data_IF_173698377887
#
_entry.id   IF_173698377887
#
_cell.length_a   1.000
_cell.length_b   1.000
_cell.length_c   1.000
_cell.angle_alpha   90.00
_cell.angle_beta   90.00
_cell.angle_gamma   90.00
#
_symmetry.space_group_name_H-M   'P 1'
#
loop_
_entity.id
_entity.type
_entity.pdbx_description
1 polymer ?
#
# COMPACT_ATOMS: atom_id res chain seq x y z
N UNK A 1 8.02 10.60 -26.04
CA UNK A 1 6.55 11.50 -25.98
C UNK A 1 6.63 11.50 -24.75
N UNK A 2 6.81 12.71 -23.87
CA UNK A 2 6.45 12.87 -22.22
C UNK A 2 4.28 13.58 -22.29
N UNK A 3 4.00 13.83 -21.54
CA UNK A 3 2.61 14.16 -21.12
C UNK A 3 2.58 15.43 -21.39
N UNK A 4 3.51 16.17 -21.26
CA UNK A 4 3.38 17.84 -21.90
C UNK A 4 3.25 17.68 -23.02
N UNK A 5 3.86 17.21 -23.89
CA UNK A 5 4.10 17.06 -25.59
C UNK A 5 2.70 16.23 -25.86
N UNK A 6 2.10 15.63 -24.95
CA UNK A 6 0.94 14.39 -25.27
C UNK A 6 -0.06 16.05 -25.36
N UNK A 7 -0.22 16.40 -24.30
CA UNK A 7 -1.45 17.70 -23.84
C UNK A 7 -1.22 18.97 -25.09
N UNK A 8 -0.11 19.10 -25.25
CA UNK A 8 -0.05 20.05 -26.23
C UNK A 8 -0.24 19.61 -27.32
N UNK A 9 -0.49 18.46 -28.36
CA UNK A 9 -1.27 18.15 -29.21
C UNK A 9 -2.95 17.89 -28.96
N UNK A 10 -3.52 17.58 -27.80
CA UNK A 10 -4.53 17.63 -27.86
C UNK A 10 -5.04 18.33 -26.55
N UNK A 11 -5.81 19.84 -27.31
CA UNK A 11 -5.85 20.55 -26.51
C UNK A 11 -7.14 20.69 -25.57
N UNK A 12 -8.54 19.83 -26.16
CA UNK A 12 -9.53 19.75 -25.52
C UNK A 12 -10.15 18.19 -25.39
N UNK A 13 -9.21 17.56 -24.59
CA UNK A 13 -9.25 16.16 -24.25
C UNK A 13 -10.74 15.58 -23.73
N UNK A 14 -11.76 14.79 -23.97
CA UNK A 14 -12.23 13.92 -22.81
C UNK A 14 -11.39 12.90 -22.03
N UNK A 15 -11.52 13.31 -20.75
CA UNK A 15 -11.02 12.54 -19.72
C UNK A 15 -12.28 11.37 -19.03
N UNK A 16 -11.88 9.89 -19.46
CA UNK A 16 -12.71 8.94 -18.71
C UNK A 16 -12.42 9.05 -17.11
N UNK A 17 -13.31 9.90 -16.21
CA UNK A 17 -12.52 10.07 -15.17
C UNK A 17 -13.73 8.93 -14.00
N UNK A 18 -13.10 8.25 -13.28
CA UNK A 18 -13.14 7.61 -11.80
C UNK A 18 -13.22 7.68 -10.67
N UNK A 19 -12.27 9.24 -10.41
CA UNK A 19 -12.42 9.64 -8.75
C UNK A 19 -10.88 8.81 -8.44
N UNK A 20 -10.21 7.67 -8.90
CA UNK A 20 -9.44 7.33 -8.35
C UNK A 20 -7.30 7.54 -9.12
N UNK A 21 -7.02 7.34 -8.06
CA UNK A 21 -5.06 7.88 -8.36
C UNK A 21 -4.97 8.19 -10.18
N UNK A 22 -4.93 7.04 -10.64
CA UNK A 22 -4.41 7.25 -12.25
C UNK A 22 -4.89 8.07 -12.86
N UNK A 23 -6.57 7.92 -12.82
CA UNK A 23 -7.53 9.33 -13.47
C UNK A 23 -7.76 10.61 -13.26
N UNK A 24 -6.92 11.13 -11.92
CA UNK A 24 -6.79 12.02 -10.52
C UNK A 24 -5.69 12.82 -11.59
N UNK A 25 -5.16 11.82 -11.48
CA UNK A 25 -3.03 12.49 -12.03
C UNK A 25 -3.43 12.57 -13.58
N UNK A 26 -4.18 12.11 -14.60
CA UNK A 26 -4.57 12.08 -15.82
C UNK A 26 -5.15 13.95 -16.05
N UNK A 27 -5.92 13.85 -15.16
CA UNK A 27 -7.29 15.00 -15.42
C UNK A 27 -6.12 16.23 -14.96
N UNK A 28 -5.16 16.23 -13.62
CA UNK A 28 -4.96 17.23 -13.13
C UNK A 28 -3.15 17.80 -14.49
N UNK A 29 -3.12 16.64 -14.73
CA UNK A 29 -2.12 16.93 -15.83
C UNK A 29 -2.63 17.47 -16.74
N UNK A 30 -3.46 17.27 -17.30
CA UNK A 30 -4.10 17.68 -18.63
C UNK A 30 -4.30 19.47 -18.42
N UNK A 31 -4.60 19.92 -17.23
CA UNK A 31 -5.29 21.13 -16.58
C UNK A 31 -3.84 21.67 -16.35
N UNK A 32 -2.81 21.28 -15.69
CA UNK A 32 -1.18 21.97 -15.40
C UNK A 32 -0.40 21.66 -16.97
N UNK A 33 -1.04 21.29 -17.88
CA UNK A 33 -0.01 21.44 -19.08
C UNK A 33 -0.94 22.64 -20.19
N UNK A 34 -2.27 23.14 -19.63
CA UNK A 34 -3.02 23.90 -20.63
C UNK A 34 -3.93 23.34 -20.97
N UNK A 35 -4.22 22.10 -21.20
CA UNK A 35 -5.57 22.10 -22.10
C UNK A 35 -6.85 22.29 -21.44
N UNK A 36 -7.94 22.08 -21.80
CA UNK A 36 -9.31 22.46 -21.51
C UNK A 36 -9.64 21.19 -21.56
N UNK A 37 -9.71 20.18 -20.57
CA UNK A 37 -10.51 19.07 -20.10
C UNK A 37 -11.49 18.76 -20.15
N UNK A 38 -12.55 18.20 -20.43
CA UNK A 38 -13.94 17.88 -19.81
C UNK A 38 -13.72 16.09 -18.97
N UNK A 39 -14.27 16.49 -17.48
CA UNK A 39 -14.09 14.90 -17.25
C UNK A 39 -15.48 14.37 -17.61
N UNK A 40 -15.62 12.70 -17.81
CA UNK A 40 -16.63 12.37 -17.81
C UNK A 40 -16.95 10.75 -16.68
N UNK A 41 -17.55 11.28 -16.30
CA UNK A 41 -17.81 10.12 -14.83
C UNK A 41 -19.43 9.17 -15.04
N UNK A 42 -19.15 7.85 -15.39
CA UNK A 42 -19.69 7.05 -15.83
C UNK A 42 -20.73 6.47 -14.61
N UNK A 43 -21.48 6.95 -14.08
CA UNK A 43 -22.57 6.31 -12.91
C UNK A 43 -23.11 5.26 -13.51
N UNK A 44 -23.19 4.46 -12.54
CA UNK A 44 -23.80 2.51 -13.16
C UNK A 44 -23.60 2.00 -11.36
N UNK A 45 -24.15 0.66 -11.66
CA UNK A 45 -24.65 -0.15 -10.05
C UNK A 45 -23.84 -0.33 -9.77
N UNK A 46 -22.17 -0.24 -10.56
CA UNK A 46 -20.46 -0.89 -9.62
C UNK A 46 -19.89 0.13 -8.91
N UNK A 47 -20.42 1.01 -8.82
CA UNK A 47 -19.55 2.30 -8.02
C UNK A 47 -20.31 2.48 -6.75
N UNK A 48 -19.50 2.83 -5.62
CA UNK A 48 -20.21 3.23 -4.55
C UNK A 48 -20.25 4.75 -4.56
N UNK A 49 -21.69 5.13 -3.73
CA UNK A 49 -21.67 6.29 -3.75
C UNK A 49 -21.04 7.55 -2.78
N UNK A 50 -19.46 7.01 -2.02
CA UNK A 50 -18.87 7.28 -1.91
C UNK A 50 -17.52 7.82 -2.94
N UNK A 51 -18.03 6.94 -3.64
CA UNK A 51 -16.75 7.25 -5.24
C UNK A 51 -17.06 8.13 -5.94
N UNK A 52 -18.50 8.11 -5.85
CA UNK A 52 -19.24 9.24 -6.50
C UNK A 52 -18.78 10.78 -5.81
N UNK A 53 -19.12 10.67 -4.74
CA UNK A 53 -18.90 12.32 -4.16
C UNK A 53 -17.45 12.34 -4.28
N UNK A 54 -16.53 11.62 -4.09
CA UNK A 54 -14.93 11.84 -4.38
C UNK A 54 -15.09 12.37 -5.43
N UNK A 55 -15.13 11.63 -6.81
CA UNK A 55 -15.16 11.84 -8.35
C UNK A 55 -15.79 13.51 -8.19
N UNK A 56 -17.12 13.84 -7.91
CA UNK A 56 -17.06 15.12 -7.65
C UNK A 56 -16.44 16.49 -7.26
N UNK A 57 -16.08 15.73 -6.37
CA UNK A 57 -15.29 16.59 -5.63
C UNK A 57 -13.78 17.17 -5.89
N UNK A 58 -13.02 15.85 -6.32
CA UNK A 58 -11.65 16.22 -7.02
C UNK A 58 -11.82 17.10 -8.38
N UNK A 59 -12.53 16.93 -9.12
CA UNK A 59 -13.17 17.55 -10.43
C UNK A 59 -13.24 18.67 -10.08
N UNK A 60 -14.21 19.09 -9.08
CA UNK A 60 -14.38 20.82 -8.32
C UNK A 60 -13.53 21.25 -8.05
N UNK A 61 -12.63 20.43 -7.46
CA UNK A 61 -11.30 20.93 -6.76
C UNK A 61 -9.83 21.46 -7.99
N UNK A 62 -10.27 20.71 -9.27
CA UNK A 62 -9.27 21.21 -10.21
C UNK A 62 -10.19 22.00 -11.06
N UNK A 63 -11.41 22.29 -10.58
CA UNK A 63 -12.04 23.48 -11.52
C UNK A 63 -12.07 23.15 -13.46
N UNK A 64 -12.74 21.35 -13.46
CA UNK A 64 -12.85 20.88 -14.45
C UNK A 64 -14.46 20.91 -14.43
N UNK A 65 -14.23 21.06 -16.00
CA UNK A 65 -16.18 20.16 -15.65
C UNK A 65 -16.22 18.84 -15.75
N UNK A 66 -17.33 18.76 -15.08
CA UNK A 66 -17.66 17.23 -14.67
C UNK A 66 -19.11 16.86 -15.37
N UNK A 67 -18.96 15.77 -16.34
CA UNK A 67 -19.99 15.27 -17.04
C UNK A 67 -20.53 14.02 -16.25
N UNK A 68 -21.88 14.13 -15.83
CA UNK A 68 -22.25 12.51 -15.43
C UNK A 68 -22.79 11.74 -16.26
N UNK A 69 -22.79 10.77 -17.05
CA UNK A 69 -23.24 10.27 -17.37
C UNK A 69 -24.28 8.85 -16.82
N UNK A 70 -25.07 8.83 -17.00
CA UNK A 70 -26.05 7.75 -16.43
C UNK A 70 -26.09 6.41 -17.17
N UNK A 71 -25.91 5.63 -16.68
CA UNK A 71 -25.83 3.92 -17.96
C UNK A 71 -26.28 2.87 -16.92
N UNK A 72 -27.28 2.31 -17.02
CA UNK A 72 -27.59 0.58 -16.47
C UNK A 72 -26.74 -0.19 -17.31
N UNK A 73 -25.26 -0.52 -16.44
CA UNK A 73 -24.91 -1.54 -16.84
C UNK A 73 -24.92 -3.08 -17.28
N UNK A 74 -26.01 -3.66 -15.94
CA UNK A 74 -26.35 -4.70 -15.80
C UNK A 74 -27.48 -5.14 -17.09
N UNK A 75 -28.16 -4.42 -17.56
CA UNK A 75 -28.78 -4.53 -18.64
C UNK A 75 -27.69 -4.85 -19.74
N UNK A 76 -26.72 -4.13 -20.30
CA UNK A 76 -25.85 -4.70 -21.04
C UNK A 76 -26.01 -5.72 -21.06
N UNK A 77 -25.46 -6.55 -22.40
CA UNK A 77 -25.84 -7.77 -23.27
C UNK A 77 -23.90 -7.96 -22.38
N UNK A 78 -24.28 -9.73 -21.73
CA UNK A 78 -22.95 -9.90 -21.20
C UNK A 78 -22.39 -9.77 -20.05
N UNK A 79 -22.72 -9.00 -19.18
CA UNK A 79 -22.79 -8.15 -18.53
C UNK A 79 -23.26 -8.64 -16.90
N UNK A 80 -24.87 -9.01 -16.90
CA UNK A 80 -25.15 -9.46 -15.55
C UNK A 80 -24.72 -11.03 -15.34
N UNK A 81 -24.89 -11.32 -16.47
CA UNK A 81 -24.57 -13.00 -16.81
C UNK A 81 -23.33 -13.35 -15.95
N UNK A 82 -22.32 -12.24 -15.86
CA UNK A 82 -20.76 -12.37 -15.27
C UNK A 82 -19.71 -13.06 -15.62
N UNK A 83 -19.72 -13.80 -16.96
CA UNK A 83 -18.98 -14.40 -17.63
C UNK A 83 -17.28 -13.78 -17.66
N UNK A 84 -16.53 -14.21 -18.17
CA UNK A 84 -14.91 -14.05 -18.13
C UNK A 84 -14.96 -12.74 -18.86
N UNK A 85 -15.77 -12.72 -19.84
CA UNK A 85 -15.91 -11.24 -20.82
C UNK A 85 -16.83 -9.90 -20.28
N UNK A 86 -16.96 -10.40 -19.38
CA UNK A 86 -17.75 -8.98 -18.31
C UNK A 86 -17.16 -7.59 -18.56
N UNK A 87 -16.37 -7.45 -18.17
CA UNK A 87 -15.19 -6.59 -18.23
C UNK A 87 -15.20 -5.99 -19.77
N UNK A 88 -15.36 -6.60 -20.80
CA UNK A 88 -15.17 -6.07 -22.03
C UNK A 88 -16.27 -5.37 -22.81
N UNK A 89 -17.51 -6.26 -22.36
CA UNK A 89 -19.04 -5.62 -22.55
C UNK A 89 -19.31 -4.20 -22.07
N UNK A 90 -19.11 -4.39 -20.22
CA UNK A 90 -19.10 -3.44 -19.37
C UNK A 90 -18.07 -2.18 -19.65
N UNK A 91 -16.92 -2.43 -20.53
CA UNK A 91 -15.89 -0.97 -21.24
C UNK A 91 -16.42 -0.45 -22.08
N UNK A 92 -16.93 -1.74 -23.04
CA UNK A 92 -17.79 -1.25 -24.73
C UNK A 92 -18.61 -0.69 -24.51
N UNK A 93 -19.60 -0.75 -23.14
CA UNK A 93 -20.94 0.16 -23.23
C UNK A 93 -20.36 1.82 -22.54
N UNK A 94 -19.54 1.54 -21.18
CA UNK A 94 -19.36 3.12 -20.53
C UNK A 94 -18.45 3.66 -21.83
N UNK A 95 -17.33 3.16 -22.44
CA UNK A 95 -16.66 4.13 -23.32
C UNK A 95 -17.20 4.43 -24.49
N UNK A 96 -18.15 3.90 -25.41
CA UNK A 96 -19.02 4.25 -26.06
C UNK A 96 -20.20 5.11 -25.82
N UNK A 97 -20.58 4.94 -24.71
CA UNK A 97 -21.32 6.42 -24.34
C UNK A 97 -20.67 7.73 -23.93
N UNK A 98 -19.18 7.31 -23.84
CA UNK A 98 -18.43 8.83 -22.92
C UNK A 98 -18.16 9.46 -24.36
N UNK A 99 -17.49 8.48 -25.75
CA UNK A 99 -17.55 8.59 -27.16
C UNK A 99 -18.45 9.58 -27.84
N UNK A 100 -20.10 8.74 -27.62
CA UNK A 100 -20.76 9.95 -28.27
C UNK A 100 -21.20 10.96 -27.21
N UNK A 101 -20.90 11.49 -25.92
CA UNK A 101 -21.37 12.78 -25.40
C UNK A 101 -20.08 13.56 -25.80
N UNK A 102 -18.60 13.35 -25.32
CA UNK A 102 -17.48 13.75 -26.29
C UNK A 102 -17.58 14.32 -27.33
N UNK A 103 -17.96 13.80 -28.33
CA UNK A 103 -18.24 13.84 -30.12
C UNK A 103 -19.25 14.93 -29.51
N UNK A 104 -20.17 15.27 -28.68
CA UNK A 104 -21.37 16.19 -28.63
C UNK A 104 -21.11 17.13 -28.06
N UNK A 105 -19.66 17.77 -26.88
CA UNK A 105 -19.61 18.53 -26.57
C UNK A 105 -17.87 18.97 -27.47
N UNK A 106 -17.44 18.30 -28.58
CA UNK A 106 -16.39 18.83 -29.05
C UNK A 106 -15.56 18.27 -29.06
N UNK A 107 -15.30 17.61 -28.42
CA UNK A 107 -13.93 17.10 -27.46
C UNK A 107 -13.23 16.05 -28.79
N UNK A 108 -11.79 15.94 -29.09
CA UNK A 108 -10.95 15.57 -29.86
C UNK A 108 -10.93 14.50 -30.05
N UNK A 109 -10.41 13.92 -28.69
CA UNK A 109 -9.86 12.47 -28.00
C UNK A 109 -11.04 12.35 -26.95
N UNK A 110 -10.88 10.90 -26.38
CA UNK A 110 -11.15 10.24 -25.13
C UNK A 110 -9.47 9.36 -24.63
N UNK A 111 -9.83 10.49 -23.60
CA UNK A 111 -8.52 9.15 -22.66
C UNK A 111 -8.57 8.85 -21.47
N UNK A 112 -7.94 8.00 -21.56
CA UNK A 112 -8.17 6.95 -20.07
C UNK A 112 -6.79 6.95 -19.23
N UNK A 113 -7.09 5.97 -17.88
CA UNK A 113 -6.02 6.42 -17.22
C UNK A 113 -5.39 5.05 -16.85
N UNK A 114 -5.11 4.14 -17.73
CA UNK A 114 -4.33 3.07 -17.53
C UNK A 114 -2.46 3.67 -17.83
N UNK A 115 -1.91 2.82 -17.32
CA UNK A 115 -0.62 3.05 -16.80
C UNK A 115 0.68 2.38 -17.50
N UNK A 116 1.99 2.43 -17.29
CA UNK A 116 2.79 1.40 -17.63
C UNK A 116 3.07 0.19 -17.31
N UNK A 117 2.49 -0.23 -15.91
CA UNK A 117 2.61 -0.85 -14.97
C UNK A 117 1.78 -2.00 -15.06
N UNK A 118 0.27 -1.62 -15.60
CA UNK A 118 -0.77 -2.86 -15.59
C UNK A 118 -0.49 -3.70 -16.47
N UNK A 119 -0.64 -4.23 -16.39
CA UNK A 119 -0.74 -5.56 -17.37
C UNK A 119 -1.72 -6.10 -17.71
N UNK A 120 -1.88 -5.52 -19.21
CA UNK A 120 -3.28 -5.76 -20.28
C UNK A 120 -2.83 -6.45 -21.12
N UNK A 121 -2.16 -7.13 -21.65
CA UNK A 121 -2.26 -8.00 -22.74
C UNK A 121 -3.42 -8.95 -23.04
N UNK A 122 -3.76 -9.85 -22.26
CA UNK A 122 -4.87 -10.66 -22.36
C UNK A 122 -6.12 -9.91 -21.69
N UNK A 123 -6.43 -8.71 -20.84
CA UNK A 123 -7.41 -7.85 -20.38
C UNK A 123 -8.46 -7.82 -21.24
N UNK A 124 -9.89 -8.41 -20.85
CA UNK A 124 -10.61 -8.17 -22.08
C UNK A 124 -10.85 -6.51 -22.04
N UNK A 125 -11.34 -6.21 -20.81
CA UNK A 125 -11.58 -4.26 -21.07
C UNK A 125 -10.69 -3.84 -21.93
N UNK A 126 -9.22 -3.99 -22.17
CA UNK A 126 -8.02 -3.57 -22.48
C UNK A 126 -8.56 -3.75 -24.11
N UNK A 127 -8.98 -4.30 -24.84
CA UNK A 127 -9.00 -5.38 -25.91
C UNK A 127 -10.56 -4.06 -26.35
N UNK A 128 -11.14 -4.31 -25.75
CA UNK A 128 -12.63 -2.85 -25.96
C UNK A 128 -12.31 -1.61 -25.77
N UNK A 129 -10.94 -0.68 -25.27
CA UNK A 129 -10.88 0.25 -25.80
C UNK A 129 -10.20 0.51 -27.18
N UNK A 130 -9.15 -0.43 -27.29
CA UNK A 130 -8.48 -0.66 -28.42
C UNK A 130 -9.41 -0.49 -29.33
N UNK A 131 -10.64 -1.31 -29.25
CA UNK A 131 -11.10 -1.41 -30.38
C UNK A 131 -12.15 -0.07 -30.55
N UNK A 132 -12.09 0.85 -29.91
CA UNK A 132 -12.72 2.08 -29.21
C UNK A 132 -11.99 3.29 -29.89
N UNK A 133 -10.68 3.12 -30.01
CA UNK A 133 -9.51 4.07 -30.22
C UNK A 133 -9.42 4.94 -29.13
N UNK A 134 -9.39 4.67 -27.75
CA UNK A 134 -9.57 5.33 -26.47
C UNK A 134 -7.70 5.85 -26.54
N UNK A 135 -7.34 6.57 -25.99
CA UNK A 135 -5.85 6.81 -25.42
C UNK A 135 -6.04 6.22 -24.01
N UNK A 136 -4.57 5.97 -23.77
CA UNK A 136 -3.96 5.70 -22.45
C UNK A 136 -2.90 6.27 -22.12
N UNK A 137 -3.05 8.24 -22.25
CA UNK A 137 -1.43 8.94 -22.26
C UNK A 137 -0.61 8.43 -20.60
N UNK A 138 -1.02 7.97 -20.21
CA UNK A 138 -0.01 7.54 -18.77
C UNK A 138 1.17 5.88 -19.56
N UNK A 139 0.13 4.98 -19.72
CA UNK A 139 0.90 4.19 -21.01
C UNK A 139 1.94 4.74 -21.81
N UNK A 140 1.28 5.17 -22.63
CA UNK A 140 2.18 5.86 -23.92
C UNK A 140 2.93 6.14 -23.65
N UNK A 141 3.35 7.70 -22.29
CA UNK A 141 3.97 8.03 -21.46
C UNK A 141 5.49 7.68 -21.27
N UNK A 142 4.40 6.27 -20.47
CA UNK A 142 5.66 5.39 -19.52
C UNK A 142 5.40 5.10 -18.25
N UNK A 143 4.58 6.43 -17.76
CA UNK A 143 4.12 6.00 -16.44
C UNK A 143 3.94 5.26 -15.93
N UNK A 144 4.31 5.01 -15.10
CA UNK A 144 4.61 3.61 -13.87
C UNK A 144 3.89 3.92 -12.45
N UNK A 145 3.12 3.48 -12.05
CA UNK A 145 2.46 3.42 -10.92
C UNK A 145 3.32 3.85 -9.65
N UNK A 146 4.16 3.80 -9.38
CA UNK A 146 4.75 4.26 -8.39
C UNK A 146 5.56 5.64 -8.69
N UNK A 147 5.56 5.89 -9.86
CA UNK A 147 6.12 7.10 -10.55
C UNK A 147 4.49 8.21 -10.52
N UNK A 148 3.58 7.79 -11.09
CA UNK A 148 2.21 8.42 -10.38
C UNK A 148 2.07 8.92 -9.43
N UNK A 149 1.87 7.70 -8.38
CA UNK A 149 2.04 8.17 -7.29
C UNK A 149 2.55 9.00 -6.36
N UNK A 150 4.09 9.13 -6.59
CA UNK A 150 5.25 10.19 -6.30
C UNK A 150 4.78 11.55 -7.26
N UNK A 151 4.27 11.72 -8.59
CA UNK A 151 4.25 12.83 -9.01
C UNK A 151 2.99 13.41 -8.62
N UNK A 152 1.68 12.61 -8.23
CA UNK A 152 0.52 12.76 -7.86
C UNK A 152 0.64 13.72 -6.23
N UNK A 153 1.74 13.11 -5.01
CA UNK A 153 1.78 13.53 -4.39
C UNK A 153 2.09 15.30 -4.43
N UNK A 154 3.31 14.60 -4.82
CA UNK A 154 4.06 16.26 -5.73
C UNK A 154 3.15 17.62 -5.71
N UNK A 155 2.10 17.02 -6.82
CA UNK A 155 0.90 17.99 -7.09
C UNK A 155 -0.28 18.70 -6.12
N UNK A 156 0.23 17.27 -4.46
CA UNK A 156 -0.83 17.69 -3.55
C UNK A 156 -2.54 16.95 -4.29
N UNK A 157 -2.35 16.41 -4.69
CA UNK A 157 -3.37 15.51 -4.99
C UNK A 157 -3.93 14.45 -3.96
N UNK A 158 -4.92 14.97 -3.13
CA UNK A 158 -5.31 14.11 -2.32
C UNK A 158 -5.59 12.66 -2.41
N UNK A 159 -5.84 12.10 -3.71
CA UNK A 159 -6.01 10.62 -4.11
C UNK A 159 -4.79 9.68 -4.35
N UNK A 160 -3.47 10.39 -3.86
CA UNK A 160 -2.18 10.00 -4.12
C UNK A 160 -1.83 8.50 -3.81
N UNK A 161 -2.37 8.66 -2.55
CA UNK A 161 -2.58 7.50 -1.63
C UNK A 161 -4.13 6.74 -1.48
N UNK A 162 -4.87 7.00 -2.51
CA UNK A 162 -6.26 6.02 -2.83
C UNK A 162 -5.73 4.54 -2.86
N UNK A 163 -6.55 3.87 -2.18
CA UNK A 163 -6.28 2.20 -2.83
C UNK A 163 -7.14 2.09 -4.38
N UNK A 164 -6.51 1.19 -5.13
CA UNK A 164 -7.11 1.08 -6.27
C UNK A 164 -8.55 0.25 -5.86
N UNK A 165 -9.35 0.84 -6.39
CA UNK A 165 -10.50 0.86 -6.25
C UNK A 165 -10.90 0.06 -7.43
N UNK A 166 -11.64 -1.17 -7.38
CA UNK A 166 -12.11 -2.30 -8.44
C UNK A 166 -13.88 -1.81 -8.52
N UNK A 167 -14.33 -2.30 -9.57
CA UNK A 167 -15.87 -2.42 -9.46
C UNK A 167 -16.56 -3.25 -8.66
N UNK A 168 -17.25 -3.34 -8.06
CA UNK A 168 -18.19 -4.08 -6.69
C UNK A 168 -18.36 -5.43 -7.53
N UNK A 169 -18.86 -5.72 -9.21
CA UNK A 169 -19.13 -7.48 -9.16
C UNK A 169 -17.50 -8.12 -9.17
N UNK A 170 -16.48 -7.40 -9.07
CA UNK A 170 -15.17 -8.25 -8.96
C UNK A 170 -15.49 -8.53 -7.46
N UNK A 171 -16.40 -8.72 -6.82
CA UNK A 171 -16.55 -9.52 -5.23
C UNK A 171 -17.76 -10.48 -5.13
N UNK A 172 -18.53 -10.36 -6.76
CA UNK A 172 -19.09 -11.92 -6.99
C UNK A 172 -18.24 -12.50 -7.96
N UNK A 173 -18.24 -13.81 -7.65
CA UNK A 173 -17.41 -14.98 -8.25
C UNK A 173 -18.04 -15.40 -10.01
N UNK A 174 -16.65 -15.20 -10.47
CA UNK A 174 -17.37 -15.26 -12.25
C UNK A 174 -18.06 -16.60 -12.24
N UNK A 175 -19.04 -16.18 -13.51
CA UNK A 175 -19.68 -17.27 -13.39
C UNK A 175 -21.46 -17.37 -12.60
N UNK A 176 -21.26 -15.96 -11.44
CA UNK A 176 -22.13 -15.64 -11.15
C UNK A 176 -22.88 -15.17 -11.29
N UNK A 177 -24.28 -14.92 -12.00
CA UNK A 177 -24.78 -13.95 -12.01
C UNK A 177 -25.11 -12.54 -11.02
N UNK A 178 -24.69 -11.62 -11.74
CA UNK A 178 -25.08 -9.87 -10.81
C UNK A 178 -26.42 -9.32 -10.20
N UNK A 179 -26.64 -9.22 -9.55
CA UNK A 179 -28.09 -8.56 -9.32
C UNK A 179 -27.81 -7.21 -8.14
N UNK A 180 -28.60 -6.27 -8.64
CA UNK A 180 -28.44 -4.88 -7.86
C UNK A 180 -29.08 -5.68 -6.10
N UNK A 181 -29.47 -6.34 -6.09
CA UNK A 181 -29.01 -6.64 -4.11
C UNK A 181 -28.10 -7.37 -4.19
N UNK A 182 -27.00 -8.51 -4.76
CA UNK A 182 -25.93 -8.44 -4.67
C UNK A 182 -25.07 -7.48 -4.23
N UNK A 183 -25.09 -6.52 -5.44
CA UNK A 183 -24.66 -5.43 -4.97
C UNK A 183 -24.62 -4.18 -3.77
N UNK A 184 -25.56 -4.08 -3.45
CA UNK A 184 -26.23 -3.41 -2.69
C UNK A 184 -25.69 -4.28 -1.11
N UNK A 185 -25.08 -5.27 -1.03
CA UNK A 185 -24.96 -6.60 -0.04
C UNK A 185 -23.67 -6.14 0.45
N UNK A 186 -23.00 -6.28 -1.06
CA UNK A 186 -21.11 -6.00 -0.97
C UNK A 186 -21.10 -4.79 -0.45
N UNK A 187 -21.49 -3.31 -1.06
CA UNK A 187 -21.05 -2.09 -0.65
C UNK A 187 -21.71 -1.68 0.51
N UNK A 188 -22.47 -2.62 1.29
CA UNK A 188 -22.99 -2.36 2.17
C UNK A 188 -22.05 -2.74 3.04
N UNK A 189 -21.70 -4.19 3.22
CA UNK A 189 -20.92 -4.66 4.16
C UNK A 189 -19.08 -4.31 3.66
N UNK A 190 -19.05 -3.65 2.28
CA UNK A 190 -17.85 -2.90 2.36
C UNK A 190 -17.61 -2.01 3.02
N UNK A 191 -18.97 -0.75 3.36
CA UNK A 191 -18.90 0.55 3.94
C UNK A 191 -18.58 0.23 5.51
N UNK A 192 -19.32 -0.89 6.09
CA UNK A 192 -19.39 -1.27 7.11
C UNK A 192 -18.24 -1.60 7.68
N UNK A 193 -17.50 -2.99 6.85
CA UNK A 193 -15.93 -2.90 7.25
C UNK A 193 -14.68 -1.70 6.92
N UNK A 194 -15.20 -0.79 6.74
CA UNK A 194 -14.62 0.50 6.06
C UNK A 194 -14.61 1.87 8.00
N UNK A 195 -15.99 1.44 7.92
CA UNK A 195 -16.22 2.09 9.50
C UNK A 195 -15.32 1.56 10.87
N UNK A 196 -15.20 0.20 10.44
CA UNK A 196 -14.47 -0.17 11.16
C UNK A 196 -12.58 0.30 11.12
N UNK A 197 -12.68 0.78 10.45
CA UNK A 197 -11.45 1.67 10.12
C UNK A 197 -10.23 1.21 9.58
N UNK A 198 -11.11 -0.58 8.86
CA UNK A 198 -10.17 -0.69 7.66
C UNK A 198 -9.86 -0.28 6.32
N UNK A 199 -8.79 -0.53 5.44
CA UNK A 199 -8.37 0.06 4.46
C UNK A 199 -7.83 -0.95 3.41
N UNK A 200 -8.39 -0.73 1.97
CA UNK A 200 -7.61 -1.95 0.81
C UNK A 200 -8.20 -3.02 1.18
N UNK A 201 -9.49 -3.50 1.85
CA UNK A 201 -9.77 -4.71 1.55
C UNK A 201 -10.72 -5.34 0.82
N UNK A 202 -11.42 -6.28 0.52
CA UNK A 202 -12.29 -6.58 -0.63
C UNK A 202 -13.21 -7.89 0.83
N UNK A 203 -14.64 -7.51 0.65
CA UNK A 203 -15.51 -8.29 1.16
C UNK A 203 -16.02 -9.32 -0.28
N UNK A 204 -15.59 -10.40 -0.55
CA UNK A 204 -16.36 -11.48 -1.70
C UNK A 204 -17.13 -12.44 -0.82
N UNK A 205 -18.34 -12.06 -1.93
CA UNK A 205 -19.35 -12.90 -1.66
C UNK A 205 -18.92 -14.77 -1.92
N UNK A 206 -19.52 -15.24 -1.43
CA UNK A 206 -19.81 -16.87 -1.02
C UNK A 206 -20.93 -17.33 -1.13
N UNK A 207 -21.20 -19.07 -1.65
CA UNK A 207 -22.88 -19.29 -1.37
C UNK A 207 -23.17 -19.15 -0.49
N UNK A 208 -22.57 -19.10 0.79
CA UNK A 208 -23.04 -19.15 1.71
C UNK A 208 -22.87 -17.81 2.80
N UNK A 209 -21.56 -17.13 2.65
CA UNK A 209 -22.05 -15.88 3.58
C UNK A 209 -20.68 -14.49 2.31
N UNK A 210 -18.98 -14.44 2.91
CA UNK A 210 -18.25 -13.80 2.60
C UNK A 210 -17.09 -14.16 2.84
N UNK A 211 -15.62 -13.91 2.17
CA UNK A 211 -14.59 -13.81 2.50
C UNK A 211 -13.92 -12.75 2.38
N UNK A 212 -13.92 -12.16 4.02
CA UNK A 212 -12.69 -11.21 3.88
C UNK A 212 -11.31 -11.25 3.65
N UNK A 213 -11.20 -10.18 2.40
CA UNK A 213 -8.99 -9.92 2.50
C UNK A 213 -8.94 -8.92 2.50
N UNK A 214 -7.77 -9.01 3.30
CA UNK A 214 -7.40 -7.97 3.91
C UNK A 214 -5.85 -7.94 4.20
N UNK A 215 -4.80 -6.68 3.98
CA UNK A 215 -3.62 -6.72 3.95
C UNK A 215 -2.96 -6.92 5.19
N UNK A 216 -1.52 -7.94 5.09
CA UNK A 216 -0.69 -8.42 6.34
C UNK A 216 -1.40 -7.66 7.41
N UNK A 217 -0.87 -6.17 7.11
CA UNK A 217 -0.90 -5.50 8.42
C UNK A 217 -2.32 -5.42 9.36
N UNK A 218 -3.10 -5.54 8.74
CA UNK A 218 -4.55 -5.73 9.27
C UNK A 218 -5.37 -6.95 9.57
N UNK A 219 -4.62 -8.34 9.45
CA UNK A 219 -5.25 -9.45 9.76
C UNK A 219 -5.11 -9.71 11.00
N UNK A 220 -4.37 -9.05 12.23
CA UNK A 220 -3.95 -8.79 13.62
C UNK A 220 -5.70 -8.26 14.39
N UNK A 221 -5.49 -7.00 13.23
CA UNK A 221 -6.71 -6.62 13.88
C UNK A 221 -8.09 -6.73 13.68
N UNK A 222 -8.50 -7.45 12.59
CA UNK A 222 -9.27 -8.28 12.53
C UNK A 222 -9.74 -9.60 13.72
N UNK A 223 -8.88 -10.21 14.04
CA UNK A 223 -8.65 -11.23 15.47
C UNK A 223 -9.19 -10.71 16.34
N UNK A 224 -8.62 -8.96 16.30
CA UNK A 224 -9.00 -8.51 17.65
C UNK A 224 -10.55 -7.74 17.56
N UNK A 225 -10.84 -8.10 16.14
CA UNK A 225 -12.33 -7.27 16.23
C UNK A 225 -13.13 -8.37 16.36
N UNK A 226 -12.93 -9.94 15.96
CA UNK A 226 -13.57 -10.47 15.58
C UNK A 226 -15.05 -10.70 15.91
N UNK A 227 -15.41 -10.53 17.03
CA UNK A 227 -17.04 -10.35 17.15
C UNK A 227 -17.52 -9.21 16.38
N UNK A 228 -17.19 -7.73 16.68
CA UNK A 228 -17.47 -7.14 15.96
C UNK A 228 -18.17 -6.91 14.70
N UNK A 229 -17.14 -7.49 13.89
CA UNK A 229 -16.79 -8.20 12.37
C UNK A 229 -18.19 -8.68 12.37
N UNK A 230 -18.42 -9.75 13.30
CA UNK A 230 -19.21 -10.85 12.89
C UNK A 230 -20.76 -10.33 13.35
N UNK A 231 -20.61 -9.79 14.33
CA UNK A 231 -22.17 -8.83 14.26
C UNK A 231 -22.42 -8.26 13.55
N UNK A 232 -21.60 -7.20 12.77
CA UNK A 232 -21.57 -6.40 11.93
C UNK A 232 -22.15 -6.71 10.10
N UNK A 233 -21.35 -7.52 9.74
CA UNK A 233 -21.50 -8.17 8.53
C UNK A 233 -22.24 -9.30 8.52
N UNK A 234 -22.39 -10.58 9.45
CA UNK A 234 -23.30 -11.27 9.35
C UNK A 234 -24.83 -11.33 8.93
N UNK A 235 -25.65 -9.98 9.43
CA UNK A 235 -26.70 -9.06 9.30
C UNK A 235 -26.87 -9.15 7.65
N UNK A 236 -26.05 -9.03 6.62
CA UNK A 236 -25.49 -8.45 5.49
C UNK A 236 -24.97 -9.97 4.22
N UNK A 237 -24.35 -10.41 5.14
CA UNK A 237 -23.79 -11.11 3.95
C UNK A 237 -23.81 -12.90 4.39
N UNK A 238 -24.18 -12.60 5.64
CA UNK A 238 -24.05 -14.46 6.21
C UNK A 238 -23.03 -15.10 7.16
N UNK A 239 -22.54 -16.11 6.76
CA UNK A 239 -21.12 -16.61 7.20
C UNK A 239 -20.06 -15.60 6.72
N UNK A 240 -19.55 -15.63 8.09
CA UNK A 240 -17.68 -14.38 7.84
C UNK A 240 -16.72 -14.89 8.04
N UNK A 241 -16.17 -15.38 6.52
CA UNK A 241 -14.95 -15.69 6.48
C UNK A 241 -13.46 -14.45 6.59
N UNK A 242 -12.68 -15.05 7.03
CA UNK A 242 -10.92 -14.60 7.14
C UNK A 242 -10.68 -15.38 5.78
N UNK A 243 -9.79 -14.51 4.99
CA UNK A 243 -8.84 -14.81 3.93
C UNK A 243 -7.21 -14.81 4.89
N UNK A 244 -6.87 -16.22 4.91
CA UNK A 244 -5.50 -16.27 5.77
C UNK A 244 -4.28 -16.08 4.50
N UNK A 245 -4.53 -15.75 3.36
CA UNK A 245 -4.15 -15.42 2.47
C UNK A 245 -3.74 -13.65 2.21
N UNK A 246 -2.90 -13.15 2.33
CA UNK A 246 -2.69 -11.51 2.72
C UNK A 246 -3.08 -10.97 0.94
N UNK A 247 -3.86 -10.24 1.18
CA UNK A 247 -4.04 -9.35 0.03
C UNK A 247 -2.60 -8.71 -0.07
N UNK A 248 -2.18 -8.51 -1.14
CA UNK A 248 -1.00 -7.18 -1.62
C UNK A 248 -2.28 -6.46 -1.63
N UNK A 249 -0.94 -5.20 -1.17
CA UNK A 249 -1.40 -4.07 -0.83
C UNK A 249 -1.82 -3.40 -2.58
N UNK A 250 -2.94 -2.55 -2.57
CA UNK A 250 -2.98 -1.65 -3.42
C UNK A 250 -2.20 -0.96 -4.09
N UNK A 251 -1.47 0.18 -2.92
CA UNK A 251 -0.77 0.99 -3.14
C UNK A 251 0.61 0.30 -2.15
N UNK A 252 1.69 0.22 -2.87
CA UNK A 252 3.14 -0.48 -2.47
C UNK A 252 3.65 1.02 -2.40
N UNK A 253 3.56 2.15 -1.86
CA UNK A 253 4.48 3.54 -1.43
C UNK A 253 4.11 3.22 -0.21
N UNK A 254 5.21 2.83 0.69
CA UNK A 254 5.04 2.87 1.78
C UNK A 254 5.53 4.44 2.52
N UNK A 255 4.58 5.26 2.23
CA UNK A 255 5.04 6.77 2.75
C UNK A 255 4.66 6.39 4.19
N UNK A 256 4.61 6.90 5.44
CA UNK A 256 4.96 6.55 6.45
C UNK A 256 5.52 5.57 7.55
N UNK A 257 5.86 6.31 8.82
CA UNK A 257 6.08 5.41 9.47
C UNK A 257 5.69 4.38 10.22
N UNK A 258 6.60 2.75 10.28
CA UNK A 258 6.12 2.12 10.91
C UNK A 258 6.04 2.01 11.97
N UNK A 259 4.82 1.89 12.64
CA UNK A 259 4.74 1.60 14.24
C UNK A 259 5.24 0.32 14.77
N UNK A 260 6.28 -0.42 15.42
CA UNK A 260 6.00 -1.62 15.92
C UNK A 260 6.23 -1.49 17.30
N UNK A 261 5.92 -2.67 18.30
CA UNK A 261 6.43 -2.97 19.54
C UNK A 261 7.55 -4.02 20.06
N UNK A 262 8.54 -3.48 20.87
CA UNK A 262 9.97 -4.16 21.20
C UNK A 262 10.09 -4.13 22.66
N UNK A 263 10.40 -5.07 23.10
CA UNK A 263 10.62 -5.04 24.55
C UNK A 263 12.57 -4.76 25.06
N UNK A 264 12.56 -4.26 25.83
CA UNK A 264 13.43 -3.58 26.90
C UNK A 264 13.65 -4.93 27.66
N UNK A 265 14.62 -5.72 28.21
CA UNK A 265 14.57 -6.58 29.22
C UNK A 265 15.92 -6.17 30.02
N UNK A 266 15.78 -6.01 31.16
CA UNK A 266 17.04 -5.46 32.13
C UNK A 266 17.46 -6.56 33.25
N UNK A 267 18.74 -6.30 33.72
CA UNK A 267 18.89 -7.10 34.90
C UNK A 267 20.01 -6.46 35.24
N UNK A 268 20.35 -6.50 36.85
CA UNK A 268 21.69 -6.15 37.54
C UNK A 268 22.71 -6.89 37.69
N UNK A 269 23.68 -7.22 37.78
CA UNK A 269 24.94 -8.27 37.31
C UNK A 269 26.18 -7.36 38.44
N UNK A 270 26.56 -8.21 39.69
CA UNK A 270 27.36 -7.65 40.58
C UNK A 270 28.38 -8.42 40.97
N UNK A 271 28.45 -9.50 40.29
CA UNK A 271 28.93 -11.15 40.90
C UNK A 271 29.56 -11.56 39.21
N UNK A 272 29.08 -10.82 38.68
CA UNK A 272 30.00 -11.75 37.24
C UNK A 272 31.12 -10.54 36.64
N UNK A 273 31.82 -11.66 35.79
CA UNK A 273 32.87 -10.91 34.93
C UNK A 273 32.63 -10.62 33.85
N UNK A 274 33.47 -9.40 33.38
CA UNK A 274 33.11 -8.98 32.03
C UNK A 274 33.31 -9.89 30.65
N UNK A 275 33.93 -10.85 30.77
CA UNK A 275 34.07 -11.76 29.88
C UNK A 275 32.68 -12.72 29.85
N UNK A 276 31.94 -13.47 30.91
CA UNK A 276 30.63 -13.92 31.10
C UNK A 276 29.86 -13.08 30.60
N UNK A 277 29.45 -11.72 31.15
CA UNK A 277 29.05 -10.57 30.29
C UNK A 277 29.00 -10.31 28.65
N UNK A 278 30.00 -10.14 28.54
CA UNK A 278 30.17 -10.42 26.68
C UNK A 278 29.67 -11.56 26.33
N UNK A 279 29.97 -13.23 26.43
CA UNK A 279 29.41 -14.06 26.62
C UNK A 279 27.72 -14.26 26.04
N UNK A 280 27.11 -13.74 27.65
CA UNK A 280 25.88 -13.63 27.38
C UNK A 280 25.14 -13.04 26.11
N UNK A 281 25.95 -11.61 26.40
CA UNK A 281 25.50 -10.61 25.12
C UNK A 281 25.73 -11.21 23.89
N UNK A 282 26.62 -12.18 23.48
CA UNK A 282 26.65 -12.70 22.14
C UNK A 282 25.57 -13.69 22.13
N UNK A 283 25.16 -14.92 23.19
CA UNK A 283 24.40 -15.55 22.99
C UNK A 283 23.06 -15.24 22.17
N UNK A 284 22.52 -13.55 22.80
CA UNK A 284 21.19 -12.73 23.15
C UNK A 284 21.57 -12.34 21.45
N UNK A 285 22.19 -11.85 20.94
CA UNK A 285 22.61 -11.29 19.33
C UNK A 285 22.65 -12.40 18.57
N UNK A 286 22.89 -13.55 18.62
CA UNK A 286 22.97 -14.59 17.87
C UNK A 286 21.50 -15.12 17.84
N UNK A 287 20.67 -15.13 19.41
CA UNK A 287 19.47 -15.26 18.97
C UNK A 287 18.25 -14.12 18.58
N UNK A 288 19.29 -13.61 17.46
CA UNK A 288 18.37 -12.55 16.83
C UNK A 288 18.02 -11.37 17.83
N UNK A 289 18.36 -10.75 18.93
CA UNK A 289 17.94 -9.43 19.88
C UNK A 289 18.51 -8.29 18.46
N UNK A 290 17.55 -7.34 18.73
CA UNK A 290 17.84 -6.40 18.07
C UNK A 290 18.90 -5.36 18.21
N UNK A 291 19.64 -5.72 19.67
CA UNK A 291 20.33 -4.79 20.02
C UNK A 291 20.79 -5.58 21.80
N UNK A 292 21.94 -5.64 22.24
CA UNK A 292 22.32 -5.79 23.21
C UNK A 292 23.55 -4.39 23.89
N UNK A 293 23.25 -4.57 25.27
CA UNK A 293 24.33 -3.37 25.76
C UNK A 293 24.60 -3.39 27.30
N UNK A 294 25.33 -2.96 27.88
CA UNK A 294 25.74 -2.25 29.37
C UNK A 294 26.04 -1.32 29.64
N UNK A 295 25.68 -0.65 31.02
CA UNK A 295 26.25 0.75 31.24
C UNK A 295 25.85 -0.21 33.13
N UNK A 296 27.30 1.30 33.41
CA UNK A 296 27.39 0.87 34.80
C UNK A 296 26.75 1.21 35.94
N UNK A 297 26.42 0.65 36.92
CA UNK A 297 25.70 1.53 37.50
C UNK A 297 25.82 1.01 39.36
N UNK A 298 25.16 1.94 40.29
CA UNK A 298 25.40 1.82 41.70
C UNK A 298 24.41 0.55 42.56
N UNK A 299 24.44 0.30 43.21
CA UNK A 299 23.31 -0.66 44.26
C UNK A 299 23.32 -0.02 45.20
N UNK A 300 22.09 -0.55 45.88
CA UNK A 300 21.91 -0.51 47.66
C UNK A 300 23.70 -0.33 48.24
N UNK A 301 24.02 0.58 49.35
CA UNK A 301 25.12 0.35 49.67
C UNK A 301 26.12 1.22 48.93
N UNK A 302 26.03 1.75 47.86
CA UNK A 302 27.09 2.15 46.63
C UNK A 302 28.00 0.66 46.34
N UNK A 303 27.30 -0.33 45.91
CA UNK A 303 27.72 -1.23 45.48
C UNK A 303 27.51 -1.00 44.12
N UNK A 304 28.99 -1.08 43.46
CA UNK A 304 29.17 -1.60 41.70
C UNK A 304 28.34 -2.43 40.77
N UNK A 305 27.89 -2.09 39.90
CA UNK A 305 27.16 -3.35 38.95
C UNK A 305 27.04 -3.37 37.53
N UNK A 306 27.01 -4.16 36.55
CA UNK A 306 26.73 -3.70 35.45
C UNK A 306 24.87 -3.46 35.21
N UNK A 307 24.58 -3.06 34.83
CA UNK A 307 22.84 -3.31 33.85
C UNK A 307 23.00 -4.06 32.38
N UNK A 308 23.26 -4.74 32.35
CA UNK A 308 22.70 -5.74 31.11
C UNK A 308 21.40 -5.38 30.39
N UNK A 309 21.08 -5.14 29.01
CA UNK A 309 20.22 -4.89 28.50
C UNK A 309 20.37 -5.32 26.78
N UNK A 310 18.88 -6.21 26.71
CA UNK A 310 18.69 -7.10 25.88
C UNK A 310 17.30 -5.96 24.82
N UNK A 311 17.43 -5.75 24.01
CA UNK A 311 16.09 -5.17 22.82
C UNK A 311 15.75 -6.32 22.68
N UNK A 312 14.55 -6.48 22.14
CA UNK A 312 14.00 -7.87 21.33
C UNK A 312 12.46 -7.57 21.07
N UNK A 313 12.00 -8.09 20.12
CA UNK A 313 10.41 -8.30 19.00
C UNK A 313 10.20 -8.57 20.92
N UNK A 314 8.51 -8.12 20.70
CA UNK A 314 7.46 -8.36 21.72
C UNK A 314 7.02 -9.40 21.98
N UNK A 315 6.98 -10.38 20.78
CA UNK A 315 6.84 -11.36 20.66
C UNK A 315 7.21 -12.73 21.39
N UNK A 316 8.91 -12.47 21.06
CA UNK A 316 10.29 -13.09 21.52
C UNK A 316 10.29 -12.64 23.27
N UNK A 317 9.82 -12.20 23.80
CA UNK A 317 9.81 -12.09 25.03
C UNK A 317 10.25 -12.94 26.05
N UNK A 318 9.62 -13.75 26.17
CA UNK A 318 9.65 -15.40 27.11
C UNK A 318 11.57 -16.06 26.53
N UNK A 319 11.63 -16.09 25.55
CA UNK A 319 12.47 -16.92 25.05
C UNK A 319 13.75 -15.55 25.50
N UNK A 320 13.87 -14.21 25.10
CA UNK A 320 14.52 -14.01 25.61
C UNK A 320 14.87 -13.71 26.81
N UNK A 321 13.88 -13.54 27.74
CA UNK A 321 13.63 -14.10 29.20
C UNK A 321 14.47 -15.09 29.70
N UNK A 322 14.20 -16.46 28.84
CA UNK A 322 14.56 -17.14 29.30
C UNK A 322 16.77 -17.48 29.09
N UNK A 323 16.96 -16.70 28.02
CA UNK A 323 18.17 -16.94 27.48
C UNK A 323 19.21 -15.66 28.78
N UNK A 324 18.44 -14.56 29.33
CA UNK A 324 19.24 -13.82 30.34
C UNK A 324 19.70 -14.52 31.63
N UNK A 325 18.32 -15.08 31.59
CA UNK A 325 18.34 -16.06 33.16
C UNK A 325 19.12 -17.55 33.24
N UNK A 326 19.04 -17.88 31.62
CA UNK A 326 20.10 -18.97 31.55
C UNK A 326 21.85 -18.64 31.67
N UNK A 327 21.92 -17.49 30.53
CA UNK A 327 23.54 -17.00 30.64
C UNK A 327 23.76 -16.14 31.71
N UNK A 328 22.90 -15.72 33.17
CA UNK A 328 23.73 -14.42 33.81
C UNK A 328 23.45 -15.25 35.26
N UNK A 329 23.76 -14.70 36.22
CA UNK A 329 23.74 -15.12 37.32
C UNK A 329 22.04 -14.47 38.08
N UNK A 330 21.80 -13.31 37.34
CA UNK A 330 20.28 -13.18 37.64
C UNK A 330 19.41 -14.22 38.15
N UNK A 331 18.72 -13.44 38.96
CA UNK A 331 17.62 -13.88 39.88
C UNK A 331 16.12 -13.95 38.91
N UNK A 332 16.14 -12.30 38.47
CA UNK A 332 14.62 -12.10 37.70
C UNK A 332 15.28 -11.01 36.68
N UNK A 333 14.45 -10.27 35.51
CA UNK A 333 14.50 -9.89 34.54
C UNK A 333 13.80 -8.76 33.89
N UNK A 334 13.58 -7.86 34.36
CA UNK A 334 12.30 -6.72 34.13
C UNK A 334 11.96 -6.42 32.89
N UNK A 335 11.35 -6.25 32.64
CA UNK A 335 10.31 -5.60 30.99
C UNK A 335 9.95 -4.31 30.93
N UNK A 336 10.28 -3.66 29.90
CA UNK A 336 9.53 -2.50 29.98
C UNK A 336 9.15 -2.39 28.06
N UNK A 337 7.80 -2.44 27.53
CA UNK A 337 7.34 -2.54 26.84
C UNK A 337 7.49 -0.83 25.80
N UNK A 338 8.26 -0.54 24.83
CA UNK A 338 8.06 0.36 24.13
C UNK A 338 7.57 0.22 22.59
N UNK A 339 6.64 1.49 22.53
CA UNK A 339 6.14 1.75 21.06
C UNK A 339 7.36 2.75 20.41
N UNK A 340 7.65 1.86 19.16
CA UNK A 340 9.05 2.97 18.52
C UNK A 340 8.37 2.86 17.27
N UNK A 341 8.69 4.15 16.44
CA UNK A 341 8.65 4.25 14.86
C UNK A 341 9.27 4.37 14.22
N UNK A 342 9.78 3.65 13.17
CA UNK A 342 10.66 2.94 11.91
C UNK A 342 10.22 3.54 11.16
N UNK A 343 11.28 4.22 10.50
CA UNK A 343 11.47 3.85 8.53
C UNK A 343 11.25 2.35 7.65
N UNK A 344 10.82 2.98 7.04
CA UNK A 344 10.52 0.99 6.17
C UNK A 344 12.41 1.49 5.16
N UNK A 345 12.49 0.09 5.43
CA UNK A 345 13.91 -0.20 4.71
C UNK A 345 14.04 -0.85 4.03
N UNK A 346 14.79 -1.06 3.04
CA UNK A 346 15.30 -2.03 2.09
C UNK A 346 16.22 -1.99 1.79
N UNK A 347 17.38 -3.52 1.68
CA UNK A 347 18.63 -3.45 1.78
C UNK A 347 19.18 -3.23 0.10
N UNK A 348 19.86 -2.70 -0.95
CA UNK A 348 20.24 -2.45 -2.10
C UNK A 348 21.55 -3.29 -2.29
N UNK A 349 22.39 -3.51 -3.19
CA UNK A 349 23.73 -3.53 -3.62
C UNK A 349 24.00 -1.93 -4.27
N UNK A 350 25.44 -1.51 -4.57
CA UNK A 350 26.38 -0.83 -4.87
C UNK A 350 27.47 -0.88 -5.05
N UNK A 351 28.34 -1.44 -6.19
CA UNK A 351 29.17 -1.66 -6.35
C UNK A 351 29.83 -3.27 -5.45
N UNK A 352 28.64 -3.86 -5.09
CA UNK A 352 29.12 -5.20 -4.27
C UNK A 352 29.03 -4.90 -3.09
N UNK A 353 28.84 -3.56 -2.53
CA UNK A 353 28.11 -3.40 -1.25
C UNK A 353 26.85 -3.05 -0.71
N UNK A 354 26.46 -3.77 0.19
CA UNK A 354 25.12 -3.67 1.00
C UNK A 354 25.00 -2.65 1.43
N UNK A 355 23.85 -1.58 1.05
CA UNK A 355 23.37 -0.30 0.69
C UNK A 355 22.14 -0.49 2.11
N UNK A 356 21.85 -0.29 3.14
CA UNK A 356 20.81 0.41 3.85
C UNK A 356 20.01 1.48 3.39
N UNK A 357 18.94 1.23 2.43
CA UNK A 357 17.78 2.74 2.43
C UNK A 357 16.94 2.34 3.27
N UNK A 358 16.62 4.00 4.06
CA UNK A 358 15.47 3.93 4.79
C UNK A 358 14.65 5.38 4.61
N UNK A 359 13.17 4.72 4.48
CA UNK A 359 12.59 5.87 3.84
C UNK A 359 11.24 6.41 4.56
N UNK A 360 10.61 7.20 4.63
CA UNK A 360 9.00 7.34 5.10
C UNK A 360 8.81 8.76 5.06
N UNK A 361 8.01 9.42 5.13
CA UNK A 361 7.41 10.59 5.41
C UNK A 361 7.89 11.51 4.88
N UNK A 362 8.69 11.88 4.01
CA UNK A 362 9.87 12.66 3.20
C UNK A 362 11.04 12.88 3.63
N UNK A 363 11.61 11.87 4.77
CA UNK A 363 13.32 11.28 4.96
C UNK A 363 13.16 10.24 4.48
N UNK A 364 14.40 10.60 4.16
CA UNK A 364 15.60 9.12 3.45
C UNK A 364 17.03 9.17 3.90
N UNK A 365 17.26 7.85 4.43
CA UNK A 365 18.38 7.73 4.48
C UNK A 365 19.11 6.70 4.11
N UNK A 366 20.31 6.69 3.40
CA UNK A 366 21.07 5.29 2.96
C UNK A 366 22.50 5.27 3.48
N UNK A 367 22.69 4.01 3.88
CA UNK A 367 23.91 3.83 4.80
C UNK A 367 24.99 2.32 4.30
N UNK A 368 25.75 2.74 3.66
CA UNK A 368 26.39 1.74 3.34
C UNK A 368 26.93 0.32 4.44
N UNK A 369 26.55 -0.65 4.73
CA UNK A 369 27.29 -1.82 5.54
C UNK A 369 28.41 -1.60 5.72
N UNK A 370 28.71 -1.65 7.36
CA UNK A 370 30.23 -1.52 7.85
C UNK A 370 31.01 -2.64 7.10
N UNK A 371 30.41 -3.67 7.59
CA UNK A 371 31.03 -5.22 7.38
C UNK A 371 31.68 -4.95 5.83
N UNK A 372 31.39 -5.13 5.15
CA UNK A 372 31.57 -4.81 3.25
C UNK A 372 32.76 -3.93 2.67
N UNK A 373 31.85 -2.23 3.99
CA UNK A 373 33.25 -1.04 3.56
C UNK A 373 34.20 -1.38 4.23
N UNK A 374 34.59 -2.17 5.64
CA UNK A 374 35.67 -2.55 5.71
C UNK A 374 36.39 -4.23 4.95
N UNK A 375 35.78 -4.90 4.82
CA UNK A 375 36.20 -5.91 3.32
C UNK A 375 36.93 -5.35 2.74
N UNK A 376 36.18 -4.26 1.59
CA UNK A 376 36.64 -3.55 0.64
C UNK A 376 37.51 -2.65 0.81
N UNK A 377 37.99 -2.26 1.79
CA UNK A 377 38.69 -1.39 2.19
C UNK A 377 40.48 -2.39 2.60
N UNK A 378 40.15 -3.49 2.99
CA UNK A 378 40.91 -4.43 3.27
C UNK A 378 41.60 -5.05 1.57
N UNK A 379 40.55 -4.87 1.16
CA UNK A 379 40.98 -5.82 -0.04
C UNK A 379 41.87 -4.74 -1.13
N UNK A 380 41.38 -3.15 -1.03
CA UNK A 380 42.43 -2.55 -1.66
C UNK A 380 43.31 -1.79 -0.99
N UNK A 381 42.86 -1.71 0.22
CA UNK A 381 44.63 -1.37 1.09
C UNK A 381 44.28 0.00 0.73
N UNK A 382 42.64 0.58 1.23
CA UNK A 382 42.69 1.89 1.41
C UNK A 382 41.85 2.14 2.95
N UNK A 383 41.72 3.48 3.17
CA UNK A 383 40.95 3.45 4.22
C UNK A 383 38.94 3.57 4.11
N UNK A 384 38.62 3.48 5.05
CA UNK A 384 37.09 3.66 4.90
C UNK A 384 36.10 4.65 4.20
N UNK A 385 37.33 5.92 4.39
CA UNK A 385 36.49 7.21 3.99
C UNK A 385 37.35 7.24 2.35
N UNK A 386 38.12 6.95 1.63
CA UNK A 386 38.52 6.57 0.33
C UNK A 386 37.46 5.67 -0.18
N UNK A 387 36.92 4.60 0.66
CA UNK A 387 35.88 3.55 -0.25
C UNK A 387 34.47 4.40 0.00
N UNK A 388 34.11 5.01 0.69
CA UNK A 388 32.66 5.82 1.15
C UNK A 388 32.48 7.03 -0.38
N UNK A 389 33.86 7.76 -0.59
CA UNK A 389 34.36 8.73 -0.91
C UNK A 389 34.17 8.48 -2.97
N UNK A 390 34.76 6.72 -2.88
CA UNK A 390 34.45 6.32 -4.35
C UNK A 390 33.08 5.73 -4.43
N UNK A 391 32.10 5.21 -3.85
CA UNK A 391 31.22 5.35 -3.89
C UNK A 391 30.30 6.25 -3.82
N UNK A 392 30.44 7.43 -3.48
CA UNK A 392 29.20 9.12 -3.27
C UNK A 392 28.27 8.45 -2.19
N UNK A 393 28.98 7.90 -1.17
CA UNK A 393 28.22 8.27 -0.20
C UNK A 393 28.51 9.65 0.92
#
# INVERSE_FOLDING_TARGET
MDLRDFFSAHPRPAVAFSGGADSAFLLWSAVRWGAQPTAYYVKTAFQTDAEDADAQQLAESLSVPLRVIRLDALAQDGVAANGPRRCYFCKKAIFTAILAQAAADGCGVVLEGTNASDDVDDRPGWQALQELGVLSPLRLCGLTKPELRRLSREAGLPTWDKPAAACLATRIPTNTPITPEALDRVARAEAAVAALGFSDFRVRLTAEGCRLELTEPQLFRALSLRETLVETLSPLVGTVSLDLTPRQPSVTVPDGFLNDTVAELQCNLDDMTGEDIAFASSRLLDAGALDVWTAPIYMKKNRPAVLLTCLCPAHRVEEFTRLMLRHTTTLGVRRRDCERTVLHRTVTQRDGIRVKCAGGDGIAKEKAEFNDLAERAMEQNCTLAEVRKSLHF
#
